data_IF_009261611481
#
_entry.id   IF_009261611481
#
_cell.length_a   1.000
_cell.length_b   1.000
_cell.length_c   1.000
_cell.angle_alpha   90.00
_cell.angle_beta   90.00
_cell.angle_gamma   90.00
#
_symmetry.space_group_name_H-M   'P 1'
#
loop_
_entity.id
_entity.type
_entity.pdbx_description
1 polymer ?
#
# COMPACT_ATOMS: atom_id res chain seq x y z
N UNK A 1 58.71 13.10 48.81
CA UNK A 1 58.02 14.34 48.36
C UNK A 1 57.51 13.74 46.82
N UNK A 2 56.70 13.71 46.19
CA UNK A 2 55.88 13.50 44.81
C UNK A 2 55.34 12.05 44.28
N UNK A 3 53.87 11.63 44.70
CA UNK A 3 53.20 10.96 43.88
C UNK A 3 53.00 11.45 42.63
N UNK A 4 52.34 11.20 40.89
CA UNK A 4 51.34 9.75 41.41
C UNK A 4 50.86 9.35 39.76
N UNK A 5 50.06 8.42 40.24
CA UNK A 5 48.97 7.98 38.65
C UNK A 5 49.29 7.45 37.94
N UNK A 6 48.98 6.57 37.10
CA UNK A 6 47.81 5.69 36.06
C UNK A 6 47.80 4.37 35.76
N UNK A 7 46.88 3.79 35.76
CA UNK A 7 45.91 2.84 35.00
C UNK A 7 46.24 3.05 33.15
N UNK A 8 45.82 2.14 33.10
CA UNK A 8 45.41 1.45 31.81
C UNK A 8 44.56 -0.08 31.38
N UNK A 9 43.90 0.09 31.57
CA UNK A 9 42.42 -0.54 30.54
C UNK A 9 43.06 -0.99 28.76
N UNK A 10 43.15 -2.15 28.64
CA UNK A 10 42.83 -2.61 27.19
C UNK A 10 42.05 -4.04 27.36
N UNK A 11 40.84 -3.94 26.71
CA UNK A 11 39.94 -3.82 25.97
C UNK A 11 40.10 -4.75 25.05
N UNK A 12 39.46 -6.50 25.54
CA UNK A 12 39.02 -6.88 23.68
C UNK A 12 37.48 -7.41 23.86
N UNK A 13 37.40 -6.22 22.98
CA UNK A 13 35.90 -6.00 22.79
C UNK A 13 35.99 -6.48 21.18
N UNK A 14 35.20 -7.87 21.25
CA UNK A 14 34.76 -8.95 20.17
C UNK A 14 34.00 -7.49 19.22
N UNK A 15 34.28 -7.64 17.99
CA UNK A 15 33.93 -7.23 16.70
C UNK A 15 32.42 -8.35 16.74
N UNK A 16 31.20 -7.35 16.71
CA UNK A 16 29.75 -7.77 16.66
C UNK A 16 29.72 -6.97 15.18
N UNK A 17 30.39 -8.50 14.35
CA UNK A 17 29.52 -7.59 12.69
C UNK A 17 28.61 -7.51 12.38
N UNK A 18 28.56 -6.68 11.39
CA UNK A 18 27.27 -5.96 10.69
C UNK A 18 26.51 -7.24 9.80
N UNK A 19 25.02 -7.29 10.61
CA UNK A 19 24.22 -8.61 10.32
C UNK A 19 22.74 -7.62 10.11
N UNK A 20 22.79 -6.54 10.24
CA UNK A 20 21.27 -5.58 10.51
C UNK A 20 21.21 -4.96 9.38
N UNK A 21 22.37 -4.86 8.19
CA UNK A 21 22.50 -3.68 7.31
C UNK A 21 21.53 -4.81 5.82
N UNK A 22 21.84 -6.09 5.89
CA UNK A 22 21.79 -6.72 4.33
C UNK A 22 20.32 -6.94 4.22
N UNK A 23 19.08 -7.16 5.80
CA UNK A 23 18.22 -7.02 5.81
C UNK A 23 17.19 -6.07 5.08
N UNK A 24 17.20 -4.58 5.40
CA UNK A 24 16.71 -3.40 5.13
C UNK A 24 17.06 -2.90 4.08
N UNK A 25 18.24 -3.38 3.29
CA UNK A 25 18.71 -3.28 1.50
C UNK A 25 17.63 -4.37 0.85
N UNK A 26 16.81 -5.68 1.09
CA UNK A 26 16.74 -6.53 0.45
C UNK A 26 14.80 -6.33 0.50
N UNK A 27 14.31 -5.52 1.11
CA UNK A 27 13.29 -4.82 1.21
C UNK A 27 12.76 -3.78 0.27
N UNK A 28 13.67 -2.37 0.68
CA UNK A 28 13.58 -1.48 -0.41
C UNK A 28 13.78 -2.00 -2.08
N UNK A 29 14.62 -3.21 -2.27
CA UNK A 29 14.08 -3.40 -3.68
C UNK A 29 13.53 -4.66 -3.98
N UNK A 30 12.76 -4.81 -3.20
CA UNK A 30 11.71 -5.81 -2.77
C UNK A 30 10.28 -4.68 -3.55
N UNK A 31 10.64 -3.52 -3.75
CA UNK A 31 9.44 -2.48 -3.82
C UNK A 31 9.71 -2.12 -5.18
N UNK A 32 10.70 -2.35 -6.09
CA UNK A 32 10.82 -2.01 -7.84
C UNK A 32 10.59 -3.16 -8.45
N UNK A 33 10.83 -4.40 -8.04
CA UNK A 33 10.57 -5.72 -8.67
C UNK A 33 8.96 -6.38 -8.80
N UNK A 34 7.69 -5.94 -8.66
CA UNK A 34 6.65 -6.14 -8.03
C UNK A 34 5.96 -6.33 -9.56
N UNK A 35 5.37 -7.15 -10.38
CA UNK A 35 4.93 -7.08 -11.38
C UNK A 35 3.72 -6.56 -11.47
N UNK A 36 3.44 -5.82 -12.93
CA UNK A 36 2.33 -4.90 -12.85
C UNK A 36 1.16 -5.79 -13.17
N UNK A 37 1.32 -6.65 -13.46
CA UNK A 37 0.12 -7.60 -14.16
C UNK A 37 -0.78 -8.00 -13.25
N UNK A 38 -0.77 -8.24 -11.86
CA UNK A 38 -1.72 -8.58 -10.46
C UNK A 38 -1.97 -7.48 -10.56
N UNK A 39 -1.81 -6.20 -10.64
CA UNK A 39 -2.05 -4.59 -10.25
C UNK A 39 -3.22 -4.49 -11.23
N UNK A 40 -2.59 -4.76 -12.47
CA UNK A 40 -3.57 -4.35 -13.40
C UNK A 40 -5.00 -5.18 -13.67
N UNK A 41 -4.72 -6.42 -13.35
CA UNK A 41 -5.95 -7.56 -12.87
C UNK A 41 -6.88 -7.33 -11.76
N UNK A 42 -6.01 -6.34 -10.73
CA UNK A 42 -7.10 -5.51 -9.58
C UNK A 42 -8.18 -4.47 -10.36
N UNK A 43 -7.13 -3.84 -10.71
CA UNK A 43 -7.64 -2.60 -11.01
C UNK A 43 -8.44 -2.04 -12.43
N UNK A 44 -8.56 -2.64 -13.39
CA UNK A 44 -9.10 -2.90 -14.35
C UNK A 44 -10.60 -2.90 -13.82
N UNK A 45 -11.22 -4.11 -13.03
CA UNK A 45 -12.47 -4.79 -12.04
C UNK A 45 -13.11 -3.23 -11.36
N UNK A 46 -12.05 -2.87 -10.96
CA UNK A 46 -12.09 -1.96 -9.65
C UNK A 46 -12.64 -0.82 -10.53
N UNK A 47 -11.78 -0.19 -10.80
CA UNK A 47 -11.99 1.29 -12.19
C UNK A 47 -13.45 1.03 -12.69
N UNK A 48 -13.89 -0.33 -13.38
CA UNK A 48 -15.32 -1.05 -14.02
C UNK A 48 -16.09 -0.56 -13.21
N UNK A 49 -16.17 -0.89 -11.76
CA UNK A 49 -17.37 -0.91 -10.53
C UNK A 49 -17.45 0.36 -10.38
N UNK A 50 -15.88 1.10 -9.97
CA UNK A 50 -16.32 3.20 -10.18
C UNK A 50 -17.17 3.52 -10.91
N UNK A 51 -16.91 2.93 -12.23
CA UNK A 51 -18.18 3.73 -13.48
C UNK A 51 -19.42 2.97 -13.14
N UNK A 52 -19.91 2.45 -12.25
CA UNK A 52 -21.54 1.99 -12.15
C UNK A 52 -22.11 3.34 -11.85
N UNK A 53 -23.04 3.69 -12.21
CA UNK A 53 -23.98 5.60 -12.30
C UNK A 53 -24.38 5.37 -10.64
N UNK A 54 -25.10 4.31 -10.64
CA UNK A 54 -25.74 4.39 -9.09
C UNK A 54 -24.76 4.13 -8.27
N UNK A 55 -24.70 5.23 -6.94
CA UNK A 55 -23.70 5.20 -6.34
C UNK A 55 -23.16 3.92 -5.31
N UNK A 56 -24.74 3.60 -4.66
CA UNK A 56 -24.70 2.75 -4.17
C UNK A 56 -24.24 1.15 -4.51
N UNK A 57 -24.78 1.42 -5.45
CA UNK A 57 -24.57 -0.32 -6.06
C UNK A 57 -23.11 -0.36 -6.70
N UNK A 58 -22.32 0.46 -7.20
CA UNK A 58 -20.72 1.17 -7.46
C UNK A 58 -20.16 0.73 -6.30
N UNK A 59 -20.71 1.02 -5.37
CA UNK A 59 -20.07 0.80 -3.42
C UNK A 59 -20.04 -0.32 -3.55
N UNK A 60 -21.13 -1.20 -3.29
CA UNK A 60 -21.36 -2.42 -3.37
C UNK A 60 -19.91 -3.34 -4.39
N UNK A 61 -20.37 -2.92 -5.65
CA UNK A 61 -19.30 -3.69 -7.24
C UNK A 61 -17.67 -3.35 -6.59
N UNK A 62 -17.20 -2.69 -6.06
CA UNK A 62 -15.73 -2.19 -5.28
C UNK A 62 -15.56 -3.46 -3.78
N UNK A 63 -16.73 -4.00 -3.00
CA UNK A 63 -15.87 -4.71 -1.98
C UNK A 63 -15.12 -6.17 -2.46
N UNK A 64 -15.17 -6.61 -3.53
CA UNK A 64 -14.17 -7.92 -3.65
C UNK A 64 -12.55 -7.17 -3.71
N UNK A 65 -12.95 -6.34 -4.07
CA UNK A 65 -11.22 -5.30 -4.60
C UNK A 65 -10.51 -4.70 -3.49
N UNK A 66 -11.10 -4.31 -2.51
CA UNK A 66 -10.86 -3.46 -1.31
C UNK A 66 -10.52 -4.35 0.18
N UNK A 67 -9.43 -3.91 0.50
CA UNK A 67 -8.72 -4.20 1.77
C UNK A 67 -9.98 -4.37 2.97
N UNK A 68 -10.51 -5.20 3.94
CA UNK A 68 -11.49 -5.53 4.78
C UNK A 68 -11.59 -4.24 5.76
N UNK A 69 -10.10 -3.79 6.36
CA UNK A 69 -10.32 -2.54 6.75
C UNK A 69 -10.84 -1.51 6.39
N UNK A 70 -11.10 -1.23 5.44
CA UNK A 70 -12.06 -0.37 4.45
C UNK A 70 -13.41 -0.36 4.08
N UNK A 71 -13.88 -1.60 4.66
CA UNK A 71 -15.20 -2.67 4.93
C UNK A 71 -15.90 -2.13 6.27
N UNK A 72 -17.10 -1.45 6.47
CA UNK A 72 -18.13 -1.42 7.71
C UNK A 72 -17.44 -2.80 8.46
N UNK A 73 -18.39 -3.06 9.69
CA UNK A 73 -18.08 -3.82 10.73
C UNK A 73 -18.95 -5.61 9.82
N UNK A 74 -19.74 -5.27 9.13
CA UNK A 74 -20.54 -6.52 8.55
C UNK A 74 -20.07 -7.31 7.28
N UNK A 75 -18.79 -6.10 6.66
CA UNK A 75 -18.45 -6.46 5.34
C UNK A 75 -18.94 -6.35 4.16
N UNK A 76 -20.00 -5.81 4.50
CA UNK A 76 -21.54 -5.74 3.78
C UNK A 76 -21.42 -4.11 2.87
N UNK A 77 -20.76 -3.31 3.35
CA UNK A 77 -20.45 -2.25 2.72
C UNK A 77 -19.41 -1.91 3.13
N UNK A 78 -18.76 -0.50 2.24
CA UNK A 78 -17.59 0.38 2.98
C UNK A 78 -17.91 1.00 4.21
N UNK A 79 -16.85 1.64 4.80
CA UNK A 79 -16.82 2.09 6.22
C UNK A 79 -17.54 3.49 5.79
N UNK A 80 -18.40 4.23 6.92
CA UNK A 80 -19.18 5.77 6.41
C UNK A 80 -17.90 6.60 5.66
N UNK A 81 -17.66 6.88 6.52
CA UNK A 81 -16.36 7.87 6.15
C UNK A 81 -15.47 8.03 4.77
N UNK A 82 -14.71 6.64 4.45
CA UNK A 82 -14.37 6.50 3.17
C UNK A 82 -15.37 6.28 2.05
N UNK A 83 -16.51 6.13 2.79
CA UNK A 83 -17.89 6.24 1.34
C UNK A 83 -18.09 7.74 1.27
N UNK A 84 -18.11 8.42 2.12
CA UNK A 84 -17.99 9.93 2.04
C UNK A 84 -17.28 10.99 1.23
N UNK A 85 -15.91 10.65 1.73
CA UNK A 85 -14.68 11.25 1.28
C UNK A 85 -13.83 10.40 -0.06
N UNK A 86 -13.43 9.65 0.36
CA UNK A 86 -12.31 8.46 -0.76
C UNK A 86 -13.06 8.13 -1.29
N UNK A 87 -14.05 7.24 -1.33
CA UNK A 87 -15.17 6.55 -2.54
C UNK A 87 -15.64 7.83 -3.35
N UNK A 88 -16.25 8.75 -3.15
CA UNK A 88 -17.31 9.82 -3.49
C UNK A 88 -15.91 10.11 -4.48
N UNK A 89 -14.93 10.46 -3.99
CA UNK A 89 -13.81 11.11 -4.81
C UNK A 89 -13.55 10.42 -6.43
N UNK A 90 -12.84 8.87 -5.62
CA UNK A 90 -12.61 7.98 -6.65
C UNK A 90 -13.93 7.81 -7.34
N UNK A 91 -15.27 7.74 -7.42
CA UNK A 91 -16.19 7.58 -8.17
C UNK A 91 -16.41 8.42 -9.36
N UNK A 92 -16.21 9.85 -8.81
CA UNK A 92 -16.36 11.14 -9.41
C UNK A 92 -15.06 11.07 -10.54
N UNK A 93 -14.42 10.45 -10.64
CA UNK A 93 -12.78 10.92 -11.29
C UNK A 93 -12.83 9.70 -12.16
N UNK A 94 -13.03 8.22 -11.80
CA UNK A 94 -12.80 7.23 -11.97
C UNK A 94 -13.31 7.05 -13.93
N UNK A 95 -13.67 7.85 -14.51
CA UNK A 95 -13.97 7.85 -15.87
C UNK A 95 -12.62 9.09 -16.70
N UNK A 96 -11.72 9.67 -15.73
CA UNK A 96 -10.77 10.38 -16.25
C UNK A 96 -9.52 9.11 -16.66
N UNK A 97 -9.65 8.19 -15.98
CA UNK A 97 -8.49 7.14 -16.11
C UNK A 97 -8.46 6.39 -17.65
N UNK A 98 -7.43 6.06 -18.34
CA UNK A 98 -6.84 5.42 -19.95
C UNK A 98 -7.55 3.59 -19.29
N UNK A 99 -7.95 3.21 -20.17
CA UNK A 99 -7.95 2.06 -20.37
C UNK A 99 -8.12 1.14 -21.76
N UNK A 100 -6.93 0.51 -21.60
CA UNK A 100 -6.54 -0.10 -20.11
C UNK A 100 -5.89 0.25 -19.56
N UNK A 101 -5.69 0.21 -18.15
CA UNK A 101 -4.84 0.96 -17.20
C UNK A 101 -3.24 0.67 -17.32
N UNK A 102 -3.10 1.36 -17.55
CA UNK A 102 -1.18 2.30 -17.75
C UNK A 102 -0.71 2.33 -16.08
N UNK A 103 -0.12 1.37 -15.56
CA UNK A 103 0.82 1.68 -14.32
C UNK A 103 2.49 2.12 -15.09
N UNK A 104 2.37 4.00 -14.44
CA UNK A 104 3.51 4.53 -14.56
C UNK A 104 4.87 4.68 -14.41
N UNK A 105 5.08 4.03 -12.68
CA UNK A 105 5.81 3.97 -11.92
C UNK A 105 5.18 3.58 -10.80
N UNK A 106 6.03 2.60 -9.84
CA UNK A 106 6.05 2.05 -8.10
C UNK A 106 6.42 3.24 -7.69
N UNK A 107 6.24 2.90 -6.54
CA UNK A 107 6.98 4.41 -5.58
C UNK A 107 7.26 3.73 -4.50
N UNK A 108 8.05 4.21 -3.39
CA UNK A 108 8.79 3.27 -2.77
C UNK A 108 7.71 3.03 -1.44
N UNK A 109 7.83 1.41 -0.54
CA UNK A 109 7.32 1.34 0.30
C UNK A 109 7.46 1.74 2.11
N UNK A 110 6.63 2.02 2.92
CA UNK A 110 7.10 2.17 4.22
C UNK A 110 6.27 1.79 5.30
N UNK A 111 4.87 0.78 4.26
CA UNK A 111 3.59 0.37 5.42
C UNK A 111 3.94 -1.05 5.62
N UNK A 112 3.99 -2.13 6.45
CA UNK A 112 4.60 -2.77 6.50
C UNK A 112 3.41 -3.83 7.38
N UNK A 113 2.00 -3.30 7.13
CA UNK A 113 0.36 -3.55 7.70
C UNK A 113 -0.42 -2.84 7.42
N UNK A 114 -1.93 -3.13 7.25
CA UNK A 114 -3.27 -2.65 7.46
C UNK A 114 -4.21 -3.02 8.14
N UNK A 115 -4.95 -1.68 8.45
CA UNK A 115 -6.06 -1.87 9.84
C UNK A 115 -5.46 -2.20 10.75
N UNK A 116 -6.71 -1.97 11.76
CA UNK A 116 -6.32 -2.14 13.73
C UNK A 116 -7.34 -3.32 14.13
N UNK A 117 -6.93 -3.45 15.23
CA UNK A 117 -7.29 -4.61 15.89
C UNK A 117 -7.82 -5.75 14.63
N UNK A 118 -9.06 -6.08 14.72
CA UNK A 118 -9.21 -7.89 14.42
C UNK A 118 -8.86 -7.56 12.55
N UNK A 119 -8.70 -6.45 12.30
CA UNK A 119 -8.46 -6.17 10.43
C UNK A 119 -7.20 -5.67 10.30
N UNK A 120 -6.43 -6.25 11.54
CA UNK A 120 -4.80 -6.27 10.99
C UNK A 120 -4.43 -7.15 10.16
N UNK A 121 -3.59 -7.06 8.78
CA UNK A 121 -3.33 -7.69 8.52
C UNK A 121 -1.80 -7.35 7.83
N UNK A 122 -0.81 -8.11 7.94
CA UNK A 122 0.57 -8.15 7.91
C UNK A 122 0.95 -8.31 6.39
N UNK A 123 1.61 -7.78 5.82
CA UNK A 123 2.14 -7.13 4.17
C UNK A 123 2.48 -6.10 3.99
N UNK A 124 2.75 -5.58 2.85
CA UNK A 124 2.89 -3.83 2.68
C UNK A 124 2.10 -3.44 1.41
N UNK A 125 2.18 -2.40 1.88
CA UNK A 125 1.62 -1.20 0.86
C UNK A 125 2.19 -0.38 0.04
N UNK A 126 1.63 -0.73 -1.29
CA UNK A 126 2.57 -0.30 -2.29
C UNK A 126 1.97 1.01 -3.01
N UNK A 127 2.27 1.94 -3.46
CA UNK A 127 2.06 3.27 -4.44
C UNK A 127 2.26 2.89 -5.70
N UNK A 128 0.77 2.89 -6.84
CA UNK A 128 1.01 2.36 -8.07
C UNK A 128 0.51 3.89 -8.39
N UNK A 129 1.78 4.21 -9.08
CA UNK A 129 0.66 5.49 -10.50
C UNK A 129 0.02 5.24 -11.35
N UNK A 130 -1.14 5.48 -11.55
CA UNK A 130 -1.61 5.48 -13.00
C UNK A 130 -2.18 6.19 -13.75
N UNK A 131 -1.99 6.38 -14.92
CA UNK A 131 -2.62 7.22 -16.13
C UNK A 131 -3.83 7.63 -16.25
N UNK A 132 -4.04 9.48 -15.48
CA UNK A 132 -4.92 9.91 -16.19
C UNK A 132 -5.32 10.51 -17.59
N UNK A 133 -6.03 10.73 -18.31
CA UNK A 133 -6.56 10.86 -19.74
C UNK A 133 -6.22 12.68 -19.34
N UNK A 134 -5.39 13.25 -20.19
CA UNK A 134 -4.92 14.73 -20.08
C UNK A 134 -4.58 15.24 -18.92
N UNK A 135 -4.12 14.48 -18.50
CA UNK A 135 -3.58 15.05 -16.72
C UNK A 135 -2.28 14.11 -16.67
N UNK A 136 -1.68 14.23 -15.24
CA UNK A 136 -0.54 13.51 -14.67
C UNK A 136 -1.32 12.51 -13.86
N UNK A 137 0.08 11.41 -13.67
CA UNK A 137 -0.93 10.45 -12.87
C UNK A 137 -1.23 10.58 -11.77
N UNK A 138 -1.48 9.32 -11.07
CA UNK A 138 -2.60 9.31 -10.01
C UNK A 138 -2.11 7.97 -9.20
N UNK A 139 -1.86 8.16 -7.48
CA UNK A 139 -1.56 6.99 -6.74
C UNK A 139 -2.42 6.39 -6.44
N UNK A 140 -2.76 5.19 -6.56
CA UNK A 140 -3.70 3.99 -5.70
C UNK A 140 -2.69 2.98 -5.09
N UNK A 141 -3.03 2.87 -3.64
CA UNK A 141 -2.55 2.28 -2.68
C UNK A 141 -2.40 0.89 -2.64
N UNK A 142 -2.10 -0.02 -3.17
CA UNK A 142 -2.51 -1.76 -3.09
C UNK A 142 -1.77 -2.33 -2.18
N UNK A 143 -2.31 -3.11 -1.34
CA UNK A 143 -2.03 -4.02 -0.30
C UNK A 143 -1.77 -5.38 -0.90
N UNK A 144 -0.40 -5.68 -0.65
CA UNK A 144 -0.42 -7.10 -0.40
C UNK A 144 -0.07 -7.89 0.40
N UNK A 145 -0.96 -8.67 0.98
CA UNK A 145 -0.20 -9.83 2.12
C UNK A 145 1.45 -10.34 2.14
N UNK A 146 1.68 -10.76 3.44
CA UNK A 146 2.75 -11.50 3.24
C UNK A 146 2.55 -12.68 3.37
N UNK A 147 1.43 -13.49 3.12
CA UNK A 147 1.14 -14.80 2.66
C UNK A 147 0.92 -15.53 1.56
N UNK A 148 1.40 -14.06 0.76
CA UNK A 148 1.11 -14.13 -0.92
C UNK A 148 -0.43 -14.69 -1.41
N UNK A 149 -1.54 -13.99 -0.36
CA UNK A 149 -2.67 -13.85 -0.68
C UNK A 149 -2.87 -13.38 -1.94
N UNK A 150 -4.14 -12.86 -2.70
CA UNK A 150 -4.50 -11.93 -4.04
C UNK A 150 -4.27 -10.43 -3.27
N UNK A 151 -4.14 -9.27 -3.64
CA UNK A 151 -3.31 -7.89 -3.90
C UNK A 151 -5.08 -7.25 -3.28
N UNK A 152 -5.17 -6.33 -2.82
CA UNK A 152 -6.59 -5.55 -2.91
C UNK A 152 -5.77 -3.79 -2.40
N UNK A 153 -6.91 -2.86 -2.75
CA UNK A 153 -7.10 -1.51 -2.62
C UNK A 153 -6.81 -1.39 -1.22
N UNK A 154 -5.45 -0.43 -0.97
CA UNK A 154 -5.47 -0.10 0.83
C UNK A 154 -6.10 0.91 1.15
N UNK A 155 -6.02 2.15 -0.57
CA UNK A 155 -6.59 3.75 -0.13
C UNK A 155 -6.46 4.08 -1.72
N UNK A 156 -7.77 5.02 -1.70
CA UNK A 156 -8.70 5.17 -3.24
C UNK A 156 -8.62 6.68 -3.08
N UNK A 157 -8.34 7.29 -1.88
CA UNK A 157 -8.69 9.19 -1.97
C UNK A 157 -7.67 9.82 -3.02
N UNK A 158 -7.07 9.42 -3.32
CA UNK A 158 -6.50 9.92 -4.51
C UNK A 158 -6.50 9.36 -5.93
N UNK A 159 -7.18 8.71 -6.26
CA UNK A 159 -8.16 8.77 -7.08
C UNK A 159 -9.29 9.44 -7.66
#
# INVERSE_FOLDING_TARGET
MASPIRARFARSSVAVLSLAATLLASEAGRAEARSTSPVVELLEPFLAALLIEDFARSAKATLPFVHRSLKNAQGDDLHADLKRYSFKKAHDNAAHYKRPVEVVHVGATAITGIGAHDAFEAGIVVDYFIRRRGSDVAPVRIFFPQGGGAPTIAYMGSL
#
